data_IF_747866387976
#
_entry.id   IF_747866387976
#
_cell.length_a   1.000
_cell.length_b   1.000
_cell.length_c   1.000
_cell.angle_alpha   90.00
_cell.angle_beta   90.00
_cell.angle_gamma   90.00
#
_symmetry.space_group_name_H-M   'P 1'
#
loop_
_entity.id
_entity.type
_entity.pdbx_description
1 polymer ?
#
# COMPACT_ATOMS: atom_id res chain seq x y z
N UNK A 1 -1.44 22.40 -7.75
CA UNK A 1 -1.32 21.90 -6.44
C UNK A 1 0.76 20.88 -6.59
N UNK A 2 1.50 21.35 -5.68
CA UNK A 2 2.92 20.66 -6.05
C UNK A 2 2.65 19.12 -5.67
N UNK A 3 3.29 17.98 -6.66
CA UNK A 3 2.86 16.74 -6.46
C UNK A 3 3.33 16.28 -4.79
N UNK A 4 4.74 17.00 -4.71
CA UNK A 4 5.66 16.83 -3.35
C UNK A 4 4.72 17.19 -2.31
N UNK A 5 3.70 17.90 -2.71
CA UNK A 5 3.09 18.29 -1.15
C UNK A 5 1.75 17.28 -0.77
N UNK A 6 1.30 16.77 -2.36
CA UNK A 6 0.17 15.77 -1.99
C UNK A 6 1.07 14.39 -1.37
N UNK A 7 2.01 14.02 -1.88
CA UNK A 7 2.80 12.77 -1.40
C UNK A 7 3.10 13.02 0.20
N UNK A 8 3.73 14.49 0.32
CA UNK A 8 4.03 14.79 2.03
C UNK A 8 2.80 14.48 2.50
N UNK A 9 2.12 15.15 2.44
CA UNK A 9 -0.35 15.31 2.88
C UNK A 9 -0.10 13.91 3.31
N UNK A 10 -0.22 12.81 2.03
CA UNK A 10 -0.66 11.58 2.52
C UNK A 10 0.06 10.72 3.29
N UNK A 11 1.31 11.08 3.47
CA UNK A 11 1.70 10.13 4.82
C UNK A 11 1.91 10.57 5.69
N UNK A 12 1.59 12.05 6.32
CA UNK A 12 1.35 12.59 7.84
C UNK A 12 0.13 12.37 7.88
N UNK A 13 -0.90 12.31 6.81
CA UNK A 13 -2.40 11.74 7.46
C UNK A 13 -2.08 10.24 7.18
N UNK A 14 -1.59 10.02 6.79
CA UNK A 14 -1.64 7.89 7.39
C UNK A 14 -1.16 8.12 8.78
N UNK A 15 0.13 8.92 8.85
CA UNK A 15 0.68 8.50 10.38
C UNK A 15 -0.31 9.04 11.68
N UNK A 16 -1.29 10.15 11.09
CA UNK A 16 -2.00 10.44 11.90
C UNK A 16 -3.14 9.68 12.51
N UNK A 17 -3.47 9.12 11.18
CA UNK A 17 -4.75 8.12 11.41
C UNK A 17 -4.26 6.75 12.14
N UNK A 18 -3.03 6.37 12.18
CA UNK A 18 -2.57 5.35 12.81
C UNK A 18 -2.10 5.44 13.96
N UNK A 19 -2.13 6.92 14.07
CA UNK A 19 -1.67 7.32 15.66
C UNK A 19 -2.87 7.05 16.50
N UNK A 20 -4.23 8.36 15.86
CA UNK A 20 -5.84 7.76 16.22
C UNK A 20 -5.91 6.33 16.44
N UNK A 21 -5.98 5.67 15.54
CA UNK A 21 -6.41 4.00 16.10
C UNK A 21 -5.47 4.15 16.99
N UNK A 22 -3.96 4.09 17.45
CA UNK A 22 -3.36 3.67 18.43
C UNK A 22 -3.77 3.98 19.58
N UNK A 23 -4.23 5.20 19.42
CA UNK A 23 -4.48 5.65 20.63
C UNK A 23 -6.01 5.29 21.06
N UNK A 24 -7.20 4.94 20.16
CA UNK A 24 -8.31 4.11 20.32
C UNK A 24 -8.06 2.93 20.64
N UNK A 25 -7.46 2.28 20.42
CA UNK A 25 -7.81 0.64 20.48
C UNK A 25 -6.79 0.07 21.66
N UNK A 26 -5.54 0.83 21.86
CA UNK A 26 -4.67 0.44 22.70
C UNK A 26 -3.81 -0.25 21.50
N UNK A 27 -3.72 -0.37 20.52
CA UNK A 27 -2.61 -1.10 19.72
C UNK A 27 -1.75 -0.28 18.80
N UNK A 28 -1.14 -0.92 18.52
CA UNK A 28 0.81 -0.88 17.85
C UNK A 28 0.66 -0.66 16.53
N UNK A 29 -0.64 0.05 15.88
CA UNK A 29 -1.24 0.31 14.58
C UNK A 29 -0.09 1.48 14.07
N UNK A 30 0.40 2.56 14.64
CA UNK A 30 1.09 3.54 13.97
C UNK A 30 2.30 3.06 13.83
N UNK A 31 3.09 2.23 14.19
CA UNK A 31 4.00 1.20 13.74
C UNK A 31 4.16 0.32 12.75
N UNK A 32 2.73 0.03 12.06
CA UNK A 32 2.61 -0.82 11.19
C UNK A 32 2.72 -2.13 11.57
N UNK A 33 2.26 -2.40 13.00
CA UNK A 33 2.76 -3.86 13.58
C UNK A 33 1.59 -4.56 13.28
N UNK A 34 -0.14 -4.15 12.92
CA UNK A 34 -1.20 -4.42 13.18
C UNK A 34 -1.86 -4.44 11.75
N UNK A 35 -2.22 -5.19 11.46
CA UNK A 35 -2.89 -5.78 10.18
C UNK A 35 -3.50 -4.18 10.02
N UNK A 36 -4.61 -3.18 10.71
CA UNK A 36 -5.49 -2.04 10.62
C UNK A 36 -4.12 -0.46 10.35
N UNK A 37 -2.98 -0.69 11.14
CA UNK A 37 -1.89 0.14 10.48
C UNK A 37 -1.04 -0.09 9.27
N UNK A 38 -1.14 -1.56 9.19
CA UNK A 38 -0.34 -1.54 7.52
C UNK A 38 -2.00 -1.43 6.66
N UNK A 39 -3.05 -1.48 6.95
CA UNK A 39 -3.79 -1.05 5.63
C UNK A 39 -4.01 0.54 5.19
N UNK A 40 -4.31 1.41 6.83
CA UNK A 40 -3.94 2.37 7.01
C UNK A 40 -2.57 3.18 6.12
N UNK A 41 -1.49 2.93 5.97
CA UNK A 41 -0.27 3.11 5.71
C UNK A 41 -0.19 2.59 3.82
N UNK A 42 -0.76 1.36 3.60
CA UNK A 42 -1.22 0.63 1.92
C UNK A 42 -2.48 1.94 1.67
N UNK A 43 -3.65 2.37 1.80
CA UNK A 43 -4.46 2.82 1.17
C UNK A 43 -4.24 4.51 1.63
N UNK A 44 -3.93 5.21 2.51
CA UNK A 44 -3.55 6.37 2.58
C UNK A 44 -2.08 6.90 1.61
N UNK A 45 -1.36 6.13 2.48
CA UNK A 45 0.13 6.46 2.63
C UNK A 45 0.68 6.13 0.98
N UNK A 46 -0.30 5.16 0.65
CA UNK A 46 0.61 5.02 -1.36
C UNK A 46 -0.75 4.88 -2.12
N UNK A 47 -1.69 4.29 -1.89
CA UNK A 47 -2.76 4.09 -2.82
C UNK A 47 -3.35 5.25 -3.59
N UNK A 48 -3.61 6.18 -2.15
CA UNK A 48 -4.36 7.07 -2.60
C UNK A 48 -3.59 8.48 -3.46
N UNK A 49 -2.13 8.49 -2.68
CA UNK A 49 -1.65 9.77 -3.57
C UNK A 49 -1.27 9.11 -5.29
N UNK A 50 -0.84 7.72 -5.23
CA UNK A 50 -0.69 7.05 -6.26
C UNK A 50 -1.92 7.09 -7.61
N UNK A 51 -3.22 7.08 -7.13
CA UNK A 51 -4.62 7.44 -7.93
C UNK A 51 -4.91 8.50 -8.33
N UNK A 52 -4.26 9.63 -7.22
CA UNK A 52 -4.76 11.07 -7.77
C UNK A 52 -3.95 11.53 -8.33
N UNK A 53 -2.23 10.77 -8.50
CA UNK A 53 -0.97 11.53 -9.31
C UNK A 53 -1.39 10.49 -10.36
N UNK A 54 -1.91 9.58 -10.92
CA UNK A 54 -2.45 8.79 -11.96
C UNK A 54 -3.62 9.44 -12.78
N UNK A 55 -4.83 9.83 -11.73
CA UNK A 55 -5.76 11.03 -12.59
C UNK A 55 -5.23 12.13 -13.33
N UNK A 56 -4.07 12.59 -12.80
CA UNK A 56 -3.40 13.83 -13.10
C UNK A 56 -2.50 13.68 -14.22
N UNK A 57 -2.24 12.49 -14.30
CA UNK A 57 -0.82 12.39 -15.43
C UNK A 57 -1.67 11.34 -16.16
N UNK A 58 -2.66 10.77 -16.33
CA UNK A 58 -2.83 10.02 -17.26
C UNK A 58 -1.69 8.47 -17.20
N UNK A 59 -1.42 7.96 -15.96
CA UNK A 59 -0.15 6.99 -15.94
C UNK A 59 -0.78 5.31 -15.54
N UNK A 60 -1.19 4.54 -16.62
CA UNK A 60 -1.45 3.34 -15.73
C UNK A 60 -0.77 2.60 -15.08
N UNK A 61 0.35 2.94 -15.32
CA UNK A 61 1.37 2.67 -14.07
C UNK A 61 0.56 2.32 -12.82
N UNK A 62 0.73 4.71 -12.44
CA UNK A 62 0.40 4.43 -11.33
C UNK A 62 -0.83 4.24 -10.68
N UNK A 63 -1.87 3.80 -11.93
CA UNK A 63 -3.07 3.46 -11.36
C UNK A 63 -3.07 1.89 -10.81
N UNK A 64 -2.50 0.63 -11.73
CA UNK A 64 -1.89 -0.20 -11.23
C UNK A 64 -1.20 -0.17 -10.02
N UNK A 65 -0.28 0.24 -9.78
CA UNK A 65 0.27 0.46 -8.24
C UNK A 65 -1.10 0.76 -6.97
N UNK A 66 -1.75 1.98 -7.71
CA UNK A 66 -3.21 2.59 -6.37
C UNK A 66 -4.05 0.85 -6.41
N UNK A 67 -4.30 0.50 -7.19
CA UNK A 67 -5.30 -0.18 -7.32
C UNK A 67 -4.56 -1.79 -6.36
N UNK A 68 -3.18 -2.04 -6.77
CA UNK A 68 -2.50 -3.15 -6.08
C UNK A 68 -2.45 -2.71 -4.42
N UNK A 69 -1.87 -1.90 -4.17
CA UNK A 69 -1.67 -1.55 -2.80
C UNK A 69 -3.28 -0.96 -2.01
N UNK A 70 -4.50 -0.78 -2.65
CA UNK A 70 -5.70 -0.84 -1.99
C UNK A 70 -5.97 -2.28 -2.16
N UNK A 71 -6.15 -3.21 -3.15
CA UNK A 71 -6.10 -5.35 -2.90
C UNK A 71 -4.99 -5.30 -1.61
N UNK A 72 -4.16 -5.20 -1.66
CA UNK A 72 -3.14 -5.75 -0.63
C UNK A 72 -3.59 -4.75 0.98
N UNK A 73 -4.26 -4.04 1.10
CA UNK A 73 -5.27 -3.32 2.09
C UNK A 73 -5.88 -4.06 2.22
N UNK A 74 -6.80 -4.04 1.64
CA UNK A 74 -7.94 -5.09 1.68
C UNK A 74 -7.67 -6.35 2.18
N UNK A 75 -6.81 -7.21 1.36
CA UNK A 75 -6.26 -8.58 2.04
C UNK A 75 -5.85 -8.57 3.52
N UNK A 76 -4.60 -7.90 4.05
CA UNK A 76 -4.38 -7.55 5.16
C UNK A 76 -5.40 -7.42 6.06
N UNK A 77 -6.63 -6.63 6.11
CA UNK A 77 -7.46 -6.10 6.93
C UNK A 77 -8.46 -8.13 6.87
N UNK A 78 -8.54 -8.28 5.76
CA UNK A 78 -9.38 -9.86 5.84
C UNK A 78 -8.52 -11.16 6.43
N UNK A 79 -7.01 -10.49 6.38
CA UNK A 79 -6.44 -11.34 6.94
C UNK A 79 -6.28 -11.40 8.45
N UNK A 80 -6.22 -9.98 9.14
CA UNK A 80 -6.48 -9.75 10.38
C UNK A 80 -7.63 -9.92 11.17
N UNK A 81 -8.94 -10.07 10.27
CA UNK A 81 -10.12 -10.28 10.78
C UNK A 81 -10.42 -11.94 11.15
N UNK A 82 -10.04 -12.61 9.79
CA UNK A 82 -10.00 -14.38 9.89
C UNK A 82 -8.39 -14.64 10.31
N UNK A 83 -7.55 -14.11 11.26
CA UNK A 83 -6.66 -14.31 12.44
C UNK A 83 -6.80 -14.12 13.90
N UNK A 84 -8.02 -13.36 13.93
CA UNK A 84 -8.90 -12.97 15.21
C UNK A 84 -8.97 -11.89 15.43
N UNK A 85 -8.37 -10.74 14.98
CA UNK A 85 -8.57 -9.64 15.53
C UNK A 85 -7.63 -8.29 14.59
N UNK A 86 -8.07 -7.08 13.73
CA UNK A 86 -7.82 -6.76 13.07
C UNK A 86 -6.73 -5.53 13.56
N UNK A 87 -6.76 -5.83 14.89
CA UNK A 87 -5.71 -4.79 15.91
C UNK A 87 -4.98 -6.02 16.46
N UNK A 88 -4.98 -6.79 16.43
CA UNK A 88 -4.07 -7.90 17.46
C UNK A 88 -2.91 -7.35 16.81
N UNK A 89 -1.65 -7.42 17.47
CA UNK A 89 -0.41 -7.21 17.18
C UNK A 89 0.03 -8.71 16.46
N UNK A 90 0.77 -8.52 14.99
CA UNK A 90 1.06 -9.90 14.29
C UNK A 90 2.74 -9.68 14.54
N UNK A 91 3.38 -10.80 14.76
CA UNK A 91 4.87 -10.95 15.18
C UNK A 91 5.43 -10.38 13.70
N UNK A 92 6.38 -9.53 13.62
CA UNK A 92 7.03 -9.13 12.32
C UNK A 92 7.46 -10.12 11.55
N UNK A 93 7.97 -11.15 12.21
CA UNK A 93 8.17 -12.71 11.05
C UNK A 93 7.38 -12.98 10.15
N UNK A 94 6.14 -13.23 10.46
CA UNK A 94 5.33 -13.85 9.06
C UNK A 94 4.64 -13.06 8.13
N UNK A 95 4.80 -11.65 8.68
CA UNK A 95 4.02 -10.34 8.40
C UNK A 95 5.23 -9.75 6.73
N UNK A 96 6.54 -9.83 7.27
CA UNK A 96 7.55 -9.73 6.73
C UNK A 96 7.67 -10.68 5.14
N UNK A 97 7.44 -11.58 5.64
CA UNK A 97 7.57 -13.18 4.82
C UNK A 97 6.32 -12.43 3.37
N UNK A 98 5.38 -12.68 4.08
CA UNK A 98 3.67 -12.36 2.95
C UNK A 98 4.36 -11.08 2.27
N UNK A 99 4.78 -9.86 2.88
CA UNK A 99 5.12 -8.72 2.53
C UNK A 99 6.23 -8.85 1.43
N UNK A 100 7.17 -9.18 1.70
CA UNK A 100 8.27 -10.22 0.53
C UNK A 100 7.69 -10.98 -0.35
N UNK A 101 6.64 -11.92 -0.33
CA UNK A 101 6.08 -12.53 -1.38
C UNK A 101 5.02 -11.87 -2.36
N UNK A 102 4.49 -10.73 -1.58
CA UNK A 102 3.49 -9.53 -2.52
C UNK A 102 4.20 -8.77 -3.19
N UNK A 103 5.47 -8.27 -2.20
CA UNK A 103 6.34 -7.32 -3.22
C UNK A 103 6.61 -8.19 -4.09
N UNK A 104 7.57 -8.95 -3.84
CA UNK A 104 8.41 -10.17 -5.15
C UNK A 104 7.62 -10.27 -6.25
N UNK A 105 6.04 -10.57 -6.17
CA UNK A 105 5.29 -10.94 -7.07
C UNK A 105 4.79 -9.75 -8.05
N UNK A 106 4.57 -8.75 -7.48
CA UNK A 106 4.28 -7.62 -7.87
C UNK A 106 5.09 -6.74 -8.79
N UNK A 107 6.50 -6.75 -7.77
CA UNK A 107 7.54 -6.08 -8.74
C UNK A 107 7.87 -6.79 -9.93
N UNK A 108 7.87 -8.46 -9.81
CA UNK A 108 8.25 -9.34 -11.27
C UNK A 108 7.21 -8.86 -12.13
N UNK A 109 5.54 -8.66 -11.51
CA UNK A 109 4.65 -8.36 -12.69
C UNK A 109 5.15 -7.13 -13.20
N UNK A 110 5.33 -5.75 -12.74
CA UNK A 110 5.71 -4.90 -12.64
C UNK A 110 7.10 -4.80 -14.37
N UNK A 111 7.76 -5.57 -13.66
CA UNK A 111 9.26 -5.27 -14.51
C UNK A 111 8.75 -6.51 -15.99
N UNK A 112 7.91 -7.28 -15.90
CA UNK A 112 7.19 -7.88 -16.96
C UNK A 112 6.48 -6.94 -18.11
N UNK A 113 5.59 -6.15 -17.53
CA UNK A 113 4.41 -5.13 -18.02
C UNK A 113 5.35 -3.90 -18.48
N UNK A 114 6.48 -3.90 -17.78
CA UNK A 114 7.52 -3.23 -18.07
C UNK A 114 8.70 -3.18 -19.54
N UNK A 115 8.68 -4.52 -19.51
CA UNK A 115 9.72 -5.42 -20.43
C UNK A 115 9.11 -5.49 -22.08
N UNK A 116 7.86 -6.01 -21.98
CA UNK A 116 6.47 -5.93 -22.69
C UNK A 116 6.37 -5.02 -23.17
N UNK A 117 6.25 -3.97 -22.64
CA UNK A 117 5.56 -2.32 -23.48
C UNK A 117 7.37 -1.57 -24.28
N UNK A 118 8.66 -1.71 -23.13
CA UNK A 118 9.84 -2.26 -24.44
C UNK A 118 9.85 -2.41 -25.90
N UNK A 119 9.86 -4.27 -26.11
CA UNK A 119 9.13 -5.04 -26.94
C UNK A 119 8.22 -4.26 -28.24
N UNK A 120 7.84 -3.68 -27.95
CA UNK A 120 6.74 -3.03 -28.60
C UNK A 120 6.54 -1.77 -29.30
N UNK A 121 7.62 -1.27 -28.05
CA UNK A 121 8.30 0.05 -28.83
C UNK A 121 9.64 -0.33 -29.26
N UNK A 122 9.85 -1.27 -29.89
CA UNK A 122 11.55 -1.81 -30.63
C UNK A 122 11.05 -2.01 -31.69
N UNK A 123 9.62 -2.56 -31.65
CA UNK A 123 9.41 -3.11 -33.12
C UNK A 123 8.21 -2.80 -34.40
N UNK A 124 8.60 -1.35 -34.01
CA UNK A 124 7.86 0.00 -34.55
C UNK A 124 9.31 0.46 -35.25
#
# INVERSE_FOLDING_TARGET
>A
MNDARLVGGSVLCAFLLAGIVTVVTGSPALLGGTPIGIAIYLTVGVALPQYLLSRRRGSALRLGLASLTAAGAAFVLIAGVATGSPNAAWDIGLVGILFVVVLGTSIGADIRAFRDGYRSAAGE
#
